data_IF_439712789603
#
_entry.id   IF_439712789603
#
_cell.length_a   1.000
_cell.length_b   1.000
_cell.length_c   1.000
_cell.angle_alpha   90.00
_cell.angle_beta   90.00
_cell.angle_gamma   90.00
#
_symmetry.space_group_name_H-M   'P 1'
#
loop_
_entity.id
_entity.type
_entity.pdbx_description
1 polymer ?
#
# COMPACT_ATOMS: atom_id res chain seq x y z
N UNK A 1 -24.00 77.35 5.44
CA UNK A 1 -23.55 78.02 7.03
C UNK A 1 -24.13 77.56 7.98
N UNK A 2 -23.35 77.70 8.99
CA UNK A 2 -23.61 77.74 10.10
C UNK A 2 -25.47 76.93 10.99
N UNK A 3 -24.72 75.71 12.17
CA UNK A 3 -24.82 75.37 12.89
C UNK A 3 -25.85 75.34 13.48
N UNK A 4 -26.54 74.37 14.18
CA UNK A 4 -26.78 74.86 15.78
C UNK A 4 -27.06 73.48 16.35
N UNK A 5 -26.31 72.73 17.37
CA UNK A 5 -26.11 71.79 18.24
C UNK A 5 -27.52 72.17 19.23
N UNK A 6 -28.38 71.08 19.49
CA UNK A 6 -28.53 71.10 20.88
C UNK A 6 -28.55 69.57 21.60
N UNK A 7 -27.71 69.45 22.47
CA UNK A 7 -28.02 68.05 23.17
C UNK A 7 -28.69 68.49 24.30
N UNK A 8 -28.66 67.05 25.32
CA UNK A 8 -29.32 67.61 26.91
C UNK A 8 -30.89 66.79 27.05
N UNK A 9 -31.06 65.76 28.05
CA UNK A 9 -29.97 65.07 28.78
C UNK A 9 -31.31 63.16 28.96
N UNK A 10 -30.40 62.77 29.34
CA UNK A 10 -30.51 62.19 30.65
C UNK A 10 -31.93 61.04 31.45
N UNK A 11 -32.40 60.57 31.22
CA UNK A 11 -32.76 59.54 32.54
C UNK A 11 -32.75 58.17 32.52
N UNK A 12 -31.97 58.07 33.55
CA UNK A 12 -31.04 57.09 34.75
C UNK A 12 -31.75 56.27 35.93
N UNK A 13 -31.89 55.14 35.77
CA UNK A 13 -32.21 53.90 36.77
C UNK A 13 -31.90 52.60 36.27
N UNK A 14 -30.77 51.88 36.38
CA UNK A 14 -29.83 51.40 37.24
C UNK A 14 -31.28 50.52 38.61
N UNK A 15 -30.58 49.18 38.54
CA UNK A 15 -30.93 48.18 39.39
C UNK A 15 -30.15 47.68 38.82
N UNK A 16 -29.47 47.04 40.05
CA UNK A 16 -28.07 45.92 39.70
C UNK A 16 -28.25 45.08 40.57
N UNK A 17 -27.92 43.84 40.06
CA UNK A 17 -26.98 42.84 40.95
C UNK A 17 -27.91 41.29 41.57
N UNK A 18 -27.74 40.63 41.05
CA UNK A 18 -27.21 39.34 41.55
C UNK A 18 -26.29 38.15 40.44
N UNK A 19 -25.32 38.06 40.84
CA UNK A 19 -24.08 37.00 40.26
C UNK A 19 -24.45 35.69 41.06
N UNK A 20 -23.99 34.78 40.23
CA UNK A 20 -23.34 33.16 40.61
C UNK A 20 -24.26 32.25 41.17
N UNK A 21 -24.01 31.36 39.80
CA UNK A 21 -23.68 29.87 39.84
C UNK A 21 -23.93 29.08 38.90
N UNK A 22 -23.35 29.15 38.21
CA UNK A 22 -22.79 27.36 37.19
C UNK A 22 -23.48 26.78 36.38
N UNK A 23 -23.57 26.52 35.22
CA UNK A 23 -22.93 25.70 34.16
C UNK A 23 -23.76 26.36 32.88
N UNK A 24 -22.44 26.38 31.82
CA UNK A 24 -22.38 26.91 30.67
C UNK A 24 -22.76 25.71 30.33
N UNK A 25 -24.37 25.20 29.43
CA UNK A 25 -24.49 23.96 28.81
C UNK A 25 -23.64 24.41 27.76
N UNK A 26 -22.27 23.51 27.26
CA UNK A 26 -21.66 23.48 26.25
C UNK A 26 -22.70 23.19 24.99
N UNK A 27 -22.59 24.28 24.33
CA UNK A 27 -23.75 23.97 23.02
C UNK A 27 -22.99 23.02 22.35
N UNK A 28 -23.51 21.38 22.36
CA UNK A 28 -23.22 20.45 21.67
C UNK A 28 -22.89 21.16 20.19
N UNK A 29 -22.24 21.09 19.57
CA UNK A 29 -22.01 21.22 17.76
C UNK A 29 -22.80 20.58 17.22
N UNK A 30 -23.70 20.65 16.32
CA UNK A 30 -24.53 20.02 15.52
C UNK A 30 -23.48 18.62 14.89
N UNK A 31 -23.64 17.55 15.01
CA UNK A 31 -23.46 16.61 14.56
C UNK A 31 -22.57 16.95 13.16
N UNK A 32 -21.61 17.25 12.37
CA UNK A 32 -21.04 16.88 10.96
C UNK A 32 -20.97 15.66 10.86
N UNK A 33 -21.03 15.84 9.06
CA UNK A 33 -21.14 14.65 8.55
C UNK A 33 -19.93 13.72 8.73
N UNK A 34 -19.58 12.45 9.31
CA UNK A 34 -18.84 11.24 9.34
C UNK A 34 -18.07 11.25 7.58
N UNK A 35 -16.88 11.49 8.03
CA UNK A 35 -15.79 10.46 7.09
C UNK A 35 -16.47 9.36 6.42
N UNK A 36 -16.91 8.09 7.27
CA UNK A 36 -17.64 7.31 7.15
C UNK A 36 -18.29 7.00 5.66
N UNK A 37 -19.56 8.29 6.35
CA UNK A 37 -20.48 8.77 5.66
C UNK A 37 -20.39 9.55 4.08
N UNK A 38 -19.48 10.02 3.74
CA UNK A 38 -18.77 10.72 2.90
C UNK A 38 -18.55 9.56 2.29
N UNK A 39 -17.31 8.58 2.35
CA UNK A 39 -17.10 7.46 1.76
C UNK A 39 -18.27 6.73 1.43
N UNK A 40 -18.85 6.74 1.72
CA UNK A 40 -20.37 5.43 1.57
C UNK A 40 -21.14 6.42 0.83
N UNK A 41 -21.22 7.89 0.94
CA UNK A 41 -22.00 8.37 -0.68
C UNK A 41 -21.60 8.37 -1.49
N UNK A 42 -19.97 8.13 -1.58
CA UNK A 42 -19.29 8.13 -2.86
C UNK A 42 -19.19 6.41 -3.43
N UNK A 43 -19.32 5.35 -2.48
CA UNK A 43 -19.24 3.76 -3.03
C UNK A 43 -20.78 3.70 -3.82
N UNK A 44 -21.27 4.35 -2.91
CA UNK A 44 -22.83 4.21 -3.77
C UNK A 44 -23.44 5.07 -4.46
N UNK A 45 -22.35 5.87 -5.25
CA UNK A 45 -22.73 6.44 -6.77
C UNK A 45 -22.19 5.36 -7.53
N UNK A 46 -21.23 4.49 -6.83
CA UNK A 46 -20.67 3.61 -8.16
C UNK A 46 -21.42 2.27 -8.36
N UNK A 47 -21.09 2.18 -9.84
CA UNK A 47 -22.28 1.03 -10.61
C UNK A 47 -21.59 -0.45 -9.62
N UNK A 48 -20.18 -0.43 -9.39
CA UNK A 48 -19.32 -1.73 -8.76
C UNK A 48 -18.95 -1.30 -7.22
N UNK A 49 -19.26 -0.62 -6.57
CA UNK A 49 -19.40 0.04 -5.32
C UNK A 49 -18.92 -1.23 -4.23
N UNK A 50 -19.45 -2.74 -4.49
CA UNK A 50 -19.23 -3.75 -3.50
C UNK A 50 -18.05 -4.60 -3.76
N UNK A 51 -16.36 -4.12 -4.44
CA UNK A 51 -15.40 -4.33 -4.05
C UNK A 51 -14.42 -3.85 -3.01
N UNK A 52 -14.80 -2.32 -2.97
CA UNK A 52 -13.20 -2.35 -1.61
C UNK A 52 -13.93 -2.40 -0.36
N UNK A 53 -12.59 -2.60 0.32
CA UNK A 53 -12.31 -3.13 1.23
C UNK A 53 -12.27 -1.74 2.39
N UNK A 54 -13.03 -1.88 3.69
CA UNK A 54 -12.76 -1.07 4.81
C UNK A 54 -11.37 -1.31 5.58
N UNK A 55 -10.11 -0.27 5.79
CA UNK A 55 -9.39 -0.13 6.30
C UNK A 55 -10.25 -0.02 7.97
N UNK A 56 -9.33 -0.58 8.84
CA UNK A 56 -9.49 0.10 10.54
C UNK A 56 -8.45 -0.11 11.05
N UNK A 57 -8.55 0.17 12.14
CA UNK A 57 -7.01 0.36 13.23
C UNK A 57 -5.79 0.74 13.26
N UNK A 58 -5.31 -0.19 13.06
CA UNK A 58 -3.65 0.26 12.72
C UNK A 58 -3.50 0.09 10.96
N UNK A 59 -4.08 -0.81 10.49
CA UNK A 59 -4.06 -0.72 9.03
C UNK A 59 -4.28 0.73 8.31
N UNK A 60 -5.27 1.17 8.87
CA UNK A 60 -5.75 2.48 8.72
C UNK A 60 -4.72 4.05 8.67
N UNK A 61 -4.71 3.61 10.21
CA UNK A 61 -3.09 4.51 10.54
C UNK A 61 -1.89 4.58 9.62
N UNK A 62 -1.68 3.32 9.62
CA UNK A 62 -0.29 3.25 8.83
C UNK A 62 -0.65 3.37 7.03
N UNK A 63 -1.78 3.26 6.41
CA UNK A 63 -2.05 3.62 5.50
C UNK A 63 -2.02 5.46 5.37
N UNK A 64 -2.90 5.86 6.49
CA UNK A 64 -2.85 7.68 5.97
C UNK A 64 -1.48 7.95 6.31
N UNK A 65 -0.56 7.00 7.12
CA UNK A 65 0.93 7.82 7.49
C UNK A 65 1.71 7.38 6.38
N UNK A 66 2.35 6.32 6.08
CA UNK A 66 3.42 5.52 5.40
C UNK A 66 2.84 5.85 3.95
N UNK A 67 1.97 5.57 3.42
CA UNK A 67 1.68 5.72 2.32
C UNK A 67 1.02 7.01 1.78
N UNK A 68 -0.03 7.38 2.33
CA UNK A 68 -0.09 8.88 2.00
C UNK A 68 0.35 9.66 2.51
N UNK A 69 1.33 9.84 3.18
CA UNK A 69 2.19 11.05 4.13
C UNK A 69 1.20 11.73 4.91
N UNK A 70 0.28 11.85 5.09
CA UNK A 70 -0.49 12.24 6.70
C UNK A 70 -0.07 12.16 7.76
N UNK A 71 0.13 13.08 8.44
CA UNK A 71 0.49 13.53 9.93
C UNK A 71 -0.98 13.30 11.15
N UNK A 72 -1.65 14.27 10.59
CA UNK A 72 -2.56 14.28 11.45
C UNK A 72 -4.56 13.94 11.24
N UNK A 73 -5.13 13.75 11.77
CA UNK A 73 -6.30 13.77 11.68
C UNK A 73 -7.47 13.53 12.70
N UNK A 74 -8.94 14.36 12.60
CA UNK A 74 -9.55 14.07 13.48
C UNK A 74 -10.53 12.22 13.15
N UNK A 75 -11.18 12.19 11.86
CA UNK A 75 -11.75 11.77 11.23
C UNK A 75 -10.99 10.93 10.05
N UNK A 76 -11.51 9.68 9.97
CA UNK A 76 -10.98 9.18 8.67
C UNK A 76 -11.72 7.85 8.32
N UNK A 77 -12.11 7.61 6.82
CA UNK A 77 -12.55 6.70 6.02
C UNK A 77 -11.85 6.08 5.28
N UNK A 78 -11.43 4.90 5.24
CA UNK A 78 -11.18 4.51 3.53
C UNK A 78 -10.75 3.23 3.31
N UNK A 79 -11.34 2.82 1.88
CA UNK A 79 -11.48 1.87 1.59
C UNK A 79 -10.71 1.36 0.20
N UNK A 80 -10.04 0.49 0.07
CA UNK A 80 -9.37 -0.02 -1.04
C UNK A 80 -9.96 -1.38 -1.76
N UNK A 81 -9.30 -0.98 -2.66
CA UNK A 81 -9.35 -2.63 -4.18
C UNK A 81 -7.88 -3.41 -3.63
N UNK A 82 -8.51 -4.67 -3.91
CA UNK A 82 -6.89 -5.33 -3.70
C UNK A 82 -6.52 -5.79 -4.41
N UNK A 83 -5.03 -6.41 -4.39
CA UNK A 83 -4.37 -6.82 -5.41
C UNK A 83 -4.24 -5.86 -6.55
N UNK A 84 -4.08 -6.03 -7.96
CA UNK A 84 -3.43 -4.74 -8.83
C UNK A 84 -4.76 -3.39 -8.93
N UNK A 85 -6.21 -3.54 -8.32
CA UNK A 85 -6.83 -2.46 -8.39
C UNK A 85 -6.51 -1.37 -7.79
N UNK A 86 -6.72 -0.39 -8.19
CA UNK A 86 -6.17 1.13 -7.69
C UNK A 86 -7.60 1.52 -7.44
N UNK A 87 -8.20 1.44 -7.08
CA UNK A 87 -9.42 1.95 -6.44
C UNK A 87 -9.06 2.34 -5.46
N UNK A 88 -9.63 3.34 -4.72
CA UNK A 88 -9.89 3.92 -3.33
C UNK A 88 -10.69 5.14 -3.34
N UNK A 89 -11.36 5.17 -2.08
CA UNK A 89 -11.85 6.04 -1.30
C UNK A 89 -10.92 6.60 0.57
N UNK A 90 -10.77 7.67 0.04
CA UNK A 90 -10.04 8.02 1.22
C UNK A 90 -10.58 9.54 1.28
N UNK A 91 -11.15 9.87 2.83
CA UNK A 91 -11.84 10.78 3.12
C UNK A 91 -11.38 10.99 4.81
N UNK A 92 -11.22 11.93 4.93
CA UNK A 92 -10.48 12.71 6.06
C UNK A 92 -11.05 13.84 6.67
N UNK A 93 -11.08 14.34 7.50
CA UNK A 93 -11.63 15.40 8.34
C UNK A 93 -10.12 15.75 9.17
N UNK A 94 -10.30 17.03 8.93
CA UNK A 94 -9.17 18.04 9.90
C UNK A 94 -9.28 18.62 10.66
N UNK A 95 -8.58 19.59 11.48
CA UNK A 95 -8.38 20.22 12.39
C UNK A 95 -9.37 21.86 11.75
N UNK A 96 -9.16 22.19 10.50
CA UNK A 96 -9.64 23.40 10.45
C UNK A 96 -9.44 23.40 8.31
N UNK A 97 -9.98 24.11 7.68
CA UNK A 97 -9.94 24.23 6.38
C UNK A 97 -8.31 24.49 5.65
N UNK A 98 -7.72 25.07 6.73
CA UNK A 98 -6.43 25.14 5.95
C UNK A 98 -5.63 23.81 5.94
N UNK A 99 -5.73 23.10 6.93
CA UNK A 99 -5.00 22.24 7.52
C UNK A 99 -6.10 20.68 6.24
N UNK A 100 -7.39 21.31 5.83
CA UNK A 100 -7.44 20.28 5.06
C UNK A 100 -7.35 20.18 2.83
N UNK A 101 -6.78 21.58 3.32
CA UNK A 101 -6.61 21.76 1.87
C UNK A 101 -4.38 21.39 1.89
N UNK A 102 -4.16 21.47 2.48
CA UNK A 102 -2.67 20.51 2.61
C UNK A 102 -3.00 19.46 2.69
N UNK A 103 -3.46 18.48 3.28
CA UNK A 103 -4.17 17.09 3.23
C UNK A 103 -4.18 17.34 1.45
N UNK A 104 -4.85 17.70 1.37
CA UNK A 104 -5.58 17.71 0.19
C UNK A 104 -4.41 17.38 -1.20
N UNK A 105 -3.43 18.48 -0.53
CA UNK A 105 -1.95 18.70 -1.77
C UNK A 105 -1.13 17.15 -1.81
N UNK A 106 -1.30 17.06 -0.24
CA UNK A 106 -0.69 15.29 0.32
C UNK A 106 -0.80 14.33 -0.44
N UNK A 107 -2.69 14.59 -0.38
CA UNK A 107 -3.18 13.47 -1.40
C UNK A 107 -2.72 13.24 -2.79
N UNK A 108 -2.52 14.27 -3.45
CA UNK A 108 -2.48 14.69 -4.91
C UNK A 108 -0.95 14.10 -4.97
N UNK A 109 -0.19 14.04 -4.63
CA UNK A 109 1.21 13.82 -4.70
C UNK A 109 1.18 12.37 -4.31
N UNK A 110 0.31 12.02 -3.46
CA UNK A 110 0.54 10.39 -3.39
C UNK A 110 -0.57 9.75 -4.52
N UNK A 111 -1.44 10.23 -5.40
CA UNK A 111 -2.19 9.97 -6.25
C UNK A 111 -1.02 9.74 -7.52
N UNK A 112 -0.39 10.81 -7.68
CA UNK A 112 0.56 10.91 -8.31
C UNK A 112 1.68 10.30 -8.49
N UNK A 113 2.51 9.92 -7.55
CA UNK A 113 3.26 8.69 -6.99
C UNK A 113 2.61 7.22 -7.07
N UNK A 114 1.21 6.97 -6.84
CA UNK A 114 0.47 6.00 -6.86
C UNK A 114 0.28 5.73 -8.23
N UNK A 115 0.21 6.86 -9.52
CA UNK A 115 -0.27 6.30 -10.87
C UNK A 115 1.13 5.90 -11.25
N UNK A 116 2.35 6.62 -11.03
CA UNK A 116 4.12 6.51 -11.65
C UNK A 116 3.91 4.47 -11.24
N UNK A 117 3.41 4.37 -10.30
CA UNK A 117 3.84 2.91 -9.93
C UNK A 117 2.98 1.64 -10.82
N UNK A 118 1.70 2.30 -11.46
CA UNK A 118 0.95 1.21 -12.28
C UNK A 118 1.42 1.71 -13.61
N UNK A 119 2.59 2.88 -13.95
CA UNK A 119 2.86 3.11 -15.08
C UNK A 119 3.96 2.15 -16.05
N UNK A 120 3.57 1.49 -16.75
CA UNK A 120 4.08 0.62 -17.78
C UNK A 120 3.60 -1.04 -17.20
N UNK A 121 3.04 -1.29 -16.21
CA UNK A 121 2.61 -2.67 -15.89
C UNK A 121 1.46 -2.77 -16.33
N UNK A 122 0.32 -1.39 -14.85
CA UNK A 122 -1.47 -1.66 -15.72
C UNK A 122 -1.74 -0.08 -15.97
N UNK A 123 -1.66 -0.37 -17.34
CA UNK A 123 -2.41 1.01 -17.85
C UNK A 123 -3.17 1.08 -17.48
N UNK A 124 -4.50 0.63 -17.96
CA UNK A 124 -5.84 0.90 -17.03
C UNK A 124 -5.90 1.34 -15.45
N UNK A 125 -5.34 0.90 -14.67
CA UNK A 125 -5.61 1.63 -13.54
C UNK A 125 -4.11 2.61 -13.18
N UNK A 126 -3.11 3.28 -14.13
CA UNK A 126 -2.59 4.26 -14.13
C UNK A 126 -3.80 5.25 -14.90
N UNK A 127 -3.96 5.01 -15.77
CA UNK A 127 -5.13 6.12 -16.54
C UNK A 127 -6.89 6.30 -14.96
N UNK A 128 -6.93 5.25 -14.51
CA UNK A 128 -7.73 5.53 -13.61
C UNK A 128 -6.75 6.62 -12.10
N UNK A 129 -6.19 6.42 -11.98
CA UNK A 129 -5.56 7.12 -10.90
C UNK A 129 -5.25 8.89 -11.59
N UNK A 130 -4.94 8.11 -12.87
CA UNK A 130 -4.76 9.97 -13.71
C UNK A 130 -6.31 10.65 -13.56
N UNK A 131 -7.37 10.28 -13.56
CA UNK A 131 -8.82 10.47 -13.81
C UNK A 131 -9.23 10.58 -12.36
N UNK A 132 -8.69 10.17 -11.16
CA UNK A 132 -9.19 10.21 -10.13
C UNK A 132 -9.03 11.81 -9.53
N UNK A 133 -9.74 12.02 -8.81
CA UNK A 133 -10.17 13.23 -7.76
C UNK A 133 -9.76 13.61 -6.38
N UNK A 134 -9.16 14.52 -6.60
CA UNK A 134 -8.32 14.76 -5.46
C UNK A 134 -9.05 16.50 -4.90
N UNK A 135 -9.92 16.54 -3.77
CA UNK A 135 -10.63 17.24 -3.45
C UNK A 135 -10.30 17.86 -2.07
N UNK A 136 -10.76 18.87 -1.82
CA UNK A 136 -11.62 19.66 -0.28
C UNK A 136 -12.54 20.54 -0.08
N UNK A 137 -12.98 20.21 1.18
CA UNK A 137 -14.34 21.26 1.09
C UNK A 137 -14.90 21.45 2.44
N UNK A 138 -14.73 22.63 3.49
CA UNK A 138 -14.23 23.03 4.59
C UNK A 138 -13.05 22.12 5.07
N UNK A 139 -13.48 21.34 6.07
CA UNK A 139 -12.45 20.52 6.69
C UNK A 139 -12.25 19.42 6.41
N UNK A 140 -12.62 19.30 5.33
CA UNK A 140 -12.70 17.53 4.48
C UNK A 140 -11.91 17.83 3.37
N UNK A 141 -11.08 16.41 3.36
CA UNK A 141 -9.89 16.35 2.01
C UNK A 141 -9.81 14.78 1.64
N UNK A 142 -10.38 14.62 0.69
CA UNK A 142 -10.83 13.10 -0.30
C UNK A 142 -9.54 12.83 -1.42
N UNK A 143 -9.38 11.20 -1.94
CA UNK A 143 -8.85 11.16 -2.56
C UNK A 143 -10.15 9.64 -3.15
N UNK A 144 -10.32 10.36 -4.68
CA UNK A 144 -11.43 9.13 -5.02
C UNK A 144 -10.99 8.58 -6.09
N UNK A 145 -10.13 7.50 -6.28
CA UNK A 145 -9.99 6.71 -7.24
C UNK A 145 -11.46 5.82 -7.22
N UNK A 146 -12.54 6.07 -8.64
CA UNK A 146 -13.32 5.55 -8.96
C UNK A 146 -13.49 5.53 -10.38
N UNK A 147 -14.37 4.46 -10.77
CA UNK A 147 -14.64 4.29 -12.21
C UNK A 147 -15.32 5.42 -13.00
N UNK A 148 -16.64 5.91 -12.06
CA UNK A 148 -16.78 7.44 -12.03
C UNK A 148 -16.88 8.15 -11.46
N UNK A 149 -15.75 9.34 -11.62
CA UNK A 149 -15.25 10.52 -10.46
C UNK A 149 -16.55 11.80 -10.48
N UNK A 150 -16.63 11.84 -11.64
CA UNK A 150 -18.28 12.88 -11.41
C UNK A 150 -18.93 12.80 -11.22
N UNK A 151 -19.70 11.58 -10.66
CA UNK A 151 -20.46 10.85 -9.95
C UNK A 151 -20.17 10.71 -8.66
N UNK A 152 -18.64 10.46 -8.35
CA UNK A 152 -17.99 10.42 -6.91
C UNK A 152 -17.92 11.86 -6.44
N UNK A 153 -17.69 12.92 -7.02
CA UNK A 153 -17.91 14.92 -6.35
C UNK A 153 -19.20 14.69 -6.33
N UNK A 154 -19.98 14.66 -6.96
CA UNK A 154 -21.74 14.81 -6.74
C UNK A 154 -22.03 14.54 -5.53
N UNK A 155 -21.73 13.00 -5.63
CA UNK A 155 -22.49 12.18 -3.89
C UNK A 155 -21.43 13.01 -2.89
N UNK A 156 -20.59 12.69 -2.76
CA UNK A 156 -19.46 14.00 -1.77
C UNK A 156 -20.11 14.98 -1.61
N UNK A 157 -20.17 16.09 -2.67
CA UNK A 157 -20.79 17.63 -2.09
C UNK A 157 -22.56 17.34 -1.63
N UNK A 158 -23.09 16.26 -2.10
CA UNK A 158 -24.75 16.18 -1.85
C UNK A 158 -24.70 15.88 -0.30
N UNK A 159 -23.73 14.75 0.10
CA UNK A 159 -24.04 13.94 1.40
C UNK A 159 -23.38 15.11 1.93
N UNK A 160 -22.59 16.16 1.42
CA UNK A 160 -21.87 17.37 2.80
C UNK A 160 -22.66 18.01 3.02
N UNK A 161 -23.81 18.43 2.05
CA UNK A 161 -25.15 19.41 1.59
C UNK A 161 -26.08 18.73 2.60
N UNK A 162 -26.36 17.63 3.13
CA UNK A 162 -27.30 16.98 3.49
C UNK A 162 -28.39 16.51 2.39
N UNK A 163 -28.21 16.43 0.76
CA UNK A 163 -29.01 16.23 0.19
C UNK A 163 -28.90 15.05 -0.70
N UNK A 164 -30.28 14.04 -1.04
CA UNK A 164 -30.63 13.19 -1.30
C UNK A 164 -29.26 12.80 -3.01
N UNK A 165 -28.97 11.66 -2.71
CA UNK A 165 -28.02 11.22 -3.37
C UNK A 165 -28.35 11.61 -5.28
N UNK A 166 -27.81 12.14 -5.97
CA UNK A 166 -28.61 11.78 -7.38
C UNK A 166 -28.58 10.39 -7.69
N UNK A 167 -29.40 9.46 -8.58
CA UNK A 167 -29.73 8.56 -8.55
C UNK A 167 -28.89 8.12 -9.90
N UNK A 168 -28.32 6.98 -10.02
CA UNK A 168 -27.14 6.52 -11.44
C UNK A 168 -28.12 6.28 -12.50
N UNK A 169 -28.08 6.88 -13.98
CA UNK A 169 -29.12 6.56 -14.88
C UNK A 169 -28.52 5.49 -15.61
N UNK A 170 -28.73 4.70 -14.80
CA UNK A 170 -28.86 3.40 -15.79
C UNK A 170 -29.19 2.89 -16.85
N UNK A 171 -28.42 2.53 -18.58
CA UNK A 171 -28.58 2.18 -19.75
C UNK A 171 -29.61 0.70 -19.42
N UNK A 172 -30.60 0.52 -20.14
CA UNK A 172 -31.26 -0.85 -20.01
C UNK A 172 -30.51 -1.48 -21.30
N UNK A 173 -30.11 -2.63 -20.66
CA UNK A 173 -29.23 -3.67 -21.50
C UNK A 173 -29.45 -5.09 -21.07
N UNK A 174 -30.80 -6.10 -21.84
CA UNK A 174 -31.18 -6.43 -21.70
C UNK A 174 -30.61 -8.08 -21.28
N UNK A 175 -30.62 -8.48 -19.99
CA UNK A 175 -30.21 -9.77 -19.51
C UNK A 175 -30.78 -11.14 -19.96
N UNK A 176 -29.91 -11.96 -21.17
CA UNK A 176 -30.71 -13.52 -20.69
C UNK A 176 -30.15 -14.56 -19.51
N UNK A 177 -30.45 -15.38 -19.00
CA UNK A 177 -29.97 -15.46 -18.03
C UNK A 177 -28.92 -16.92 -18.11
N UNK A 178 -27.56 -17.35 -17.74
CA UNK A 178 -26.60 -18.23 -17.54
C UNK A 178 -26.97 -18.65 -15.71
N UNK A 179 -26.14 -19.85 -15.85
CA UNK A 179 -26.40 -21.03 -15.31
C UNK A 179 -25.94 -21.06 -13.67
N UNK A 180 -26.58 -21.67 -12.63
CA UNK A 180 -26.28 -21.79 -11.08
C UNK A 180 -25.04 -22.92 -11.28
N UNK A 181 -24.04 -22.52 -10.82
CA UNK A 181 -23.11 -23.66 -10.39
C UNK A 181 -23.03 -24.18 -8.57
N UNK A 182 -22.60 -24.72 -8.32
CA UNK A 182 -23.04 -25.18 -7.02
C UNK A 182 -21.97 -25.33 -5.61
N UNK A 183 -22.60 -25.04 -4.20
CA UNK A 183 -21.38 -24.59 -3.28
C UNK A 183 -20.88 -24.95 -2.87
N UNK A 184 -19.86 -24.25 -2.13
CA UNK A 184 -18.69 -24.85 -1.72
C UNK A 184 -18.41 -25.17 -0.18
N UNK A 185 -17.72 -26.74 0.02
CA UNK A 185 -18.11 -26.97 1.59
C UNK A 185 -17.39 -26.09 2.69
N UNK A 186 -17.49 -26.78 4.09
CA UNK A 186 -17.48 -25.54 4.87
C UNK A 186 -15.93 -25.71 5.42
N UNK A 187 -15.29 -24.82 6.29
CA UNK A 187 -13.88 -24.53 6.45
C UNK A 187 -13.48 -25.61 7.89
N UNK A 188 -12.17 -25.81 7.78
CA UNK A 188 -11.31 -26.63 8.71
C UNK A 188 -11.25 -25.40 10.04
N UNK A 189 -11.43 -25.64 11.17
CA UNK A 189 -11.08 -25.13 12.71
C UNK A 189 -9.28 -25.28 12.60
N UNK A 190 -8.64 -23.89 13.15
CA UNK A 190 -7.45 -23.24 13.26
C UNK A 190 -7.00 -24.22 14.92
N UNK A 191 -5.85 -25.11 15.04
CA UNK A 191 -5.55 -25.31 15.88
C UNK A 191 -3.90 -24.62 16.23
N UNK A 192 -4.50 -23.69 17.89
CA UNK A 192 -2.74 -23.07 18.40
C UNK A 192 -2.02 -24.17 18.46
N UNK A 193 -0.42 -23.39 18.04
CA UNK A 193 0.98 -24.32 18.59
C UNK A 193 1.10 -23.95 19.91
N UNK A 194 1.71 -24.89 20.63
CA UNK A 194 2.16 -24.65 22.11
C UNK A 194 3.47 -23.97 22.78
N UNK A 195 3.19 -22.88 23.81
CA UNK A 195 4.33 -22.46 24.38
C UNK A 195 5.64 -23.32 24.86
N UNK A 196 7.48 -23.29 24.15
CA UNK A 196 7.84 -23.78 25.25
C UNK A 196 8.45 -22.74 25.52
N UNK A 197 8.82 -22.90 26.60
CA UNK A 197 10.22 -21.89 27.31
C UNK A 197 10.91 -22.35 28.03
N UNK A 198 12.25 -22.38 27.11
CA UNK A 198 13.82 -22.86 27.23
C UNK A 198 14.73 -21.56 27.76
N UNK A 199 15.10 -21.33 28.66
CA UNK A 199 16.39 -19.99 29.00
C UNK A 199 17.40 -20.83 28.91
N UNK A 200 18.54 -20.41 28.30
CA UNK A 200 19.78 -21.26 28.56
C UNK A 200 20.80 -19.93 28.96
N UNK A 201 21.27 -19.69 29.74
CA UNK A 201 22.62 -19.38 30.39
C UNK A 201 23.34 -18.48 29.30
N UNK A 202 23.57 -17.29 29.87
CA UNK A 202 24.49 -16.21 29.39
C UNK A 202 26.21 -16.87 29.76
N UNK A 203 27.35 -16.97 29.15
CA UNK A 203 28.96 -17.34 29.11
C UNK A 203 29.35 -16.18 28.51
N UNK A 204 29.71 -15.52 29.60
CA UNK A 204 30.82 -14.26 28.88
C UNK A 204 31.91 -14.52 29.00
N UNK A 205 32.66 -14.63 27.56
CA UNK A 205 34.38 -14.74 26.71
C UNK A 205 34.89 -13.49 26.92
N UNK A 206 35.86 -13.45 27.57
CA UNK A 206 36.60 -11.69 27.94
C UNK A 206 37.06 -11.66 26.58
N UNK A 207 37.41 -9.82 26.82
CA UNK A 207 37.36 -8.82 25.42
C UNK A 207 38.72 -8.79 25.72
N UNK A 208 39.70 -9.26 24.32
CA UNK A 208 40.55 -8.92 24.16
C UNK A 208 41.19 -8.31 23.16
N UNK A 209 41.55 -7.52 23.57
CA UNK A 209 41.62 -5.74 22.66
C UNK A 209 42.39 -6.28 21.41
N UNK A 210 41.53 -6.31 19.87
CA UNK A 210 42.41 -6.34 18.74
C UNK A 210 43.27 -5.05 18.22
N UNK A 211 44.31 -5.14 17.46
CA UNK A 211 44.91 -3.38 17.24
C UNK A 211 44.59 -2.58 15.94
N UNK A 212 44.31 -1.66 16.27
CA UNK A 212 44.07 -0.74 15.01
C UNK A 212 44.37 -1.28 13.86
N UNK A 213 43.46 -1.34 12.55
CA UNK A 213 44.13 -1.32 11.58
C UNK A 213 44.36 -0.28 10.73
N UNK A 214 45.85 -0.14 9.85
CA UNK A 214 46.63 1.08 9.03
C UNK A 214 45.52 1.28 8.25
N UNK A 215 45.14 2.66 8.34
CA UNK A 215 44.44 2.60 6.79
C UNK A 215 44.92 2.81 5.57
N UNK A 216 44.24 1.86 4.80
CA UNK A 216 44.96 1.79 3.56
C UNK A 216 43.95 2.97 2.31
N UNK A 217 44.83 3.57 1.42
CA UNK A 217 44.14 4.68 0.81
C UNK A 217 43.55 3.88 -0.20
N UNK A 218 42.29 4.58 -0.37
CA UNK A 218 40.75 4.15 -1.63
C UNK A 218 41.81 3.87 -2.84
N UNK A 219 40.99 2.60 -3.23
CA UNK A 219 41.07 2.24 -5.03
C UNK A 219 40.88 3.69 -5.80
N UNK A 220 41.65 3.59 -6.71
CA UNK A 220 41.63 4.42 -7.59
C UNK A 220 39.78 4.56 -8.13
N UNK A 221 39.15 5.81 -8.60
CA UNK A 221 37.67 5.42 -9.04
C UNK A 221 38.11 4.99 -10.54
N UNK A 222 37.53 4.02 -10.84
CA UNK A 222 37.45 3.25 -12.22
C UNK A 222 36.38 4.47 -13.18
N UNK A 223 36.99 5.22 -14.13
CA UNK A 223 35.59 6.09 -15.09
C UNK A 223 34.56 5.06 -15.05
N UNK A 224 33.45 5.68 -14.49
CA UNK A 224 31.98 5.30 -14.93
C UNK A 224 31.74 4.90 -16.23
N UNK A 225 31.00 3.73 -16.59
CA UNK A 225 31.19 3.04 -17.99
C UNK A 225 30.16 4.28 -18.73
N UNK A 226 30.48 5.16 -19.38
CA UNK A 226 29.27 5.80 -19.93
C UNK A 226 28.24 4.69 -20.80
N UNK A 227 26.96 4.39 -19.56
CA UNK A 227 25.92 4.18 -20.03
C UNK A 227 25.30 4.47 -21.47
N UNK A 228 24.81 3.61 -22.37
CA UNK A 228 24.71 4.20 -23.74
C UNK A 228 22.58 4.30 -23.29
N UNK A 229 22.11 5.24 -23.56
CA UNK A 229 20.85 5.90 -23.57
C UNK A 229 20.17 5.36 -24.57
N UNK A 230 19.51 4.01 -23.89
CA UNK A 230 18.68 3.32 -24.60
C UNK A 230 17.44 3.81 -25.29
N UNK A 231 17.21 4.91 -24.83
CA UNK A 231 15.80 5.77 -25.85
C UNK A 231 16.10 6.93 -25.71
N UNK A 232 16.91 7.80 -26.31
CA UNK A 232 17.27 9.30 -26.82
C UNK A 232 16.23 9.93 -26.94
N UNK A 233 15.12 9.38 -27.05
CA UNK A 233 14.04 10.29 -27.45
C UNK A 233 12.59 10.72 -26.17
N UNK A 234 13.22 9.67 -25.05
CA UNK A 234 12.48 9.55 -23.86
C UNK A 234 12.39 10.75 -22.95
N UNK A 235 11.12 11.66 -22.92
CA UNK A 235 11.46 12.77 -22.14
C UNK A 235 10.97 12.49 -20.46
N UNK A 236 12.71 12.24 -20.15
CA UNK A 236 13.06 12.23 -18.49
C UNK A 236 12.47 13.52 -17.85
N UNK A 237 11.72 14.68 -18.31
CA UNK A 237 12.09 15.37 -17.25
C UNK A 237 11.23 15.89 -16.15
N UNK A 238 9.64 14.19 -16.06
CA UNK A 238 9.27 14.58 -14.99
C UNK A 238 9.46 13.20 -14.22
N UNK A 239 10.66 12.45 -14.49
CA UNK A 239 11.37 11.40 -13.75
C UNK A 239 11.95 11.57 -13.02
N UNK A 240 11.59 11.16 -11.90
CA UNK A 240 12.40 11.01 -10.62
C UNK A 240 14.14 10.67 -10.41
N UNK A 241 14.89 11.08 -10.54
CA UNK A 241 16.58 10.61 -10.65
C UNK A 241 16.44 9.17 -9.58
N UNK A 242 16.83 8.29 -9.92
CA UNK A 242 17.43 7.03 -9.53
C UNK A 242 18.17 7.24 -8.49
N UNK A 243 18.31 7.38 -6.96
CA UNK A 243 19.25 7.72 -6.31
C UNK A 243 18.91 5.99 -5.32
N UNK A 244 20.06 5.45 -5.35
CA UNK A 244 20.18 4.15 -4.59
C UNK A 244 20.24 4.38 -2.63
N UNK A 245 18.93 4.09 -2.44
CA UNK A 245 18.87 4.40 -0.44
C UNK A 245 19.60 3.11 -0.03
N UNK A 246 20.35 2.13 -0.28
CA UNK A 246 21.05 1.36 0.47
C UNK A 246 20.91 1.60 2.08
N UNK A 247 19.64 1.02 2.48
CA UNK A 247 19.49 0.93 3.67
C UNK A 247 18.87 -0.34 4.39
N UNK A 248 18.07 -1.26 3.23
CA UNK A 248 18.36 -2.91 3.25
C UNK A 248 19.49 -3.64 2.84
N UNK A 249 19.64 -4.71 3.43
CA UNK A 249 20.02 -5.65 2.62
C UNK A 249 19.54 -6.22 1.48
N UNK A 250 19.80 -6.10 0.16
CA UNK A 250 19.39 -6.72 -1.37
C UNK A 250 20.10 -7.53 -2.15
N UNK A 251 20.49 -8.41 -1.52
CA UNK A 251 21.66 -10.07 -2.03
C UNK A 251 20.11 -10.96 -2.59
N UNK A 252 20.64 -10.84 -3.96
CA UNK A 252 19.73 -11.64 -4.33
C UNK A 252 19.61 -13.36 -3.89
N UNK A 253 19.16 -14.07 -3.23
CA UNK A 253 19.17 -15.46 -3.06
C UNK A 253 19.80 -16.63 -4.40
N UNK A 254 21.33 -17.07 -4.32
CA UNK A 254 21.27 -17.60 -5.28
C UNK A 254 20.40 -19.45 -5.67
N UNK A 255 19.45 -19.31 -6.28
CA UNK A 255 18.93 -20.74 -6.75
C UNK A 255 19.31 -21.55 -7.63
N UNK A 256 20.87 -21.21 -8.39
CA UNK A 256 21.29 -21.95 -9.31
C UNK A 256 21.07 -23.34 -8.97
N UNK A 257 21.73 -23.99 -8.02
CA UNK A 257 21.49 -25.59 -7.02
C UNK A 257 20.37 -26.07 -7.25
N UNK A 258 19.20 -25.54 -6.77
CA UNK A 258 17.61 -25.53 -6.94
C UNK A 258 17.17 -25.81 -8.39
N UNK A 259 17.78 -24.86 -9.30
CA UNK A 259 17.46 -25.21 -10.14
C UNK A 259 17.79 -26.63 -11.14
N UNK A 260 18.98 -26.20 -10.72
CA UNK A 260 20.31 -27.95 -11.72
C UNK A 260 19.35 -29.10 -10.66
N UNK A 261 18.90 -29.22 -9.73
CA UNK A 261 18.49 -30.39 -9.06
C UNK A 261 17.11 -30.54 -9.89
N UNK A 262 16.17 -29.70 -10.24
CA UNK A 262 14.85 -29.39 -11.01
C UNK A 262 15.02 -30.19 -12.12
N UNK A 263 15.71 -29.47 -12.89
CA UNK A 263 16.73 -29.89 -14.78
C UNK A 263 16.97 -31.66 -14.25
N UNK A 264 17.42 -32.04 -13.35
CA UNK A 264 18.68 -33.62 -13.59
C UNK A 264 18.35 -34.44 -12.22
N UNK A 265 16.60 -33.60 -11.55
CA UNK A 265 16.23 -34.98 -10.77
C UNK A 265 17.25 -35.30 -9.72
N UNK A 266 18.23 -34.56 -9.99
CA UNK A 266 19.81 -35.12 -8.57
C UNK A 266 19.52 -33.77 -7.31
N UNK A 267 19.31 -34.45 -5.96
CA UNK A 267 18.85 -33.50 -5.05
C UNK A 267 20.26 -33.69 -4.05
N UNK A 268 21.04 -34.46 -4.46
CA UNK A 268 21.99 -34.85 -3.43
C UNK A 268 23.08 -33.68 -3.27
N UNK A 269 23.07 -32.75 -3.87
CA UNK A 269 23.79 -31.50 -3.56
C UNK A 269 22.94 -30.18 -3.13
N UNK A 270 22.23 -30.68 -2.24
CA UNK A 270 21.03 -29.40 -1.92
C UNK A 270 21.36 -29.52 -0.53
N UNK A 271 20.92 -28.26 -0.17
CA UNK A 271 21.23 -27.96 1.52
C UNK A 271 19.71 -28.13 1.93
N UNK A 272 19.77 -28.47 3.54
CA UNK A 272 18.20 -29.01 3.48
C UNK A 272 17.18 -27.52 3.57
N UNK A 273 17.51 -26.72 3.34
CA UNK A 273 16.49 -25.12 3.39
C UNK A 273 16.35 -25.31 1.61
N UNK A 274 17.69 -25.60 0.87
CA UNK A 274 17.42 -25.79 -0.73
C UNK A 274 16.44 -26.86 -1.01
N UNK A 275 16.34 -27.84 -0.50
CA UNK A 275 15.48 -29.20 -0.78
C UNK A 275 13.85 -29.00 -0.09
N UNK A 276 14.12 -28.33 1.24
CA UNK A 276 12.64 -27.95 1.32
C UNK A 276 11.75 -26.98 0.43
N UNK A 277 13.06 -25.66 -0.05
CA UNK A 277 12.17 -24.98 -1.10
C UNK A 277 11.68 -25.93 -2.34
N UNK A 278 12.36 -26.66 -2.80
CA UNK A 278 12.42 -27.30 -4.49
C UNK A 278 11.45 -28.21 -3.98
N UNK A 279 11.65 -28.69 -2.61
CA UNK A 279 9.87 -29.41 -2.75
C UNK A 279 9.02 -28.79 -2.34
N UNK A 280 8.49 -27.41 -2.13
CA UNK A 280 7.31 -26.99 -1.87
C UNK A 280 6.91 -26.44 -3.32
N UNK A 281 8.45 -26.40 -4.24
CA UNK A 281 8.12 -25.51 -5.44
C UNK A 281 7.31 -26.82 -6.13
N UNK A 282 7.33 -28.08 -6.28
CA UNK A 282 6.38 -29.12 -6.80
C UNK A 282 5.74 -28.79 -6.57
N UNK A 283 5.31 -29.26 -5.13
CA UNK A 283 3.80 -29.04 -4.91
C UNK A 283 3.11 -27.73 -5.52
N UNK A 284 3.78 -26.41 -5.34
CA UNK A 284 2.67 -25.44 -6.08
C UNK A 284 2.70 -25.37 -7.30
N UNK A 285 3.51 -25.95 -8.42
CA UNK A 285 3.85 -25.83 -9.29
C UNK A 285 2.41 -27.21 -10.23
N UNK A 286 2.86 -28.54 -9.18
CA UNK A 286 2.03 -29.56 -9.89
C UNK A 286 0.54 -28.70 -9.30
N UNK A 287 0.04 -27.88 -8.51
CA UNK A 287 -0.92 -27.03 -8.70
C UNK A 287 -1.80 -26.13 -9.12
N UNK A 288 -0.83 -25.61 -10.00
CA UNK A 288 -1.03 -24.69 -10.61
C UNK A 288 -0.88 -24.51 -11.57
N UNK A 289 -0.29 -25.34 -12.53
CA UNK A 289 0.29 -25.15 -13.90
C UNK A 289 0.14 -26.26 -14.50
N UNK A 290 -0.49 -26.35 -15.57
CA UNK A 290 -0.75 -27.29 -16.80
C UNK A 290 -0.05 -27.29 -18.52
N UNK A 291 0.24 -28.20 -18.64
CA UNK A 291 1.10 -28.41 -19.67
C UNK A 291 0.69 -27.14 -21.21
N UNK A 292 -1.03 -27.03 -20.77
CA UNK A 292 -1.56 -26.54 -22.23
C UNK A 292 -1.61 -24.65 -21.99
N UNK A 293 -1.16 -24.39 -20.60
CA UNK A 293 -0.82 -22.93 -20.09
C UNK A 293 -0.08 -22.38 -21.37
N UNK A 294 -0.34 -21.04 -21.90
CA UNK A 294 0.64 -19.55 -21.79
C UNK A 294 1.57 -19.66 -21.25
N UNK A 295 2.63 -18.94 -21.34
CA UNK A 295 3.89 -17.85 -20.66
C UNK A 295 3.07 -16.63 -19.37
N UNK A 296 1.63 -16.28 -19.85
CA UNK A 296 1.17 -15.64 -19.45
C UNK A 296 0.38 -15.91 -18.36
N UNK A 297 -0.17 -17.25 -18.90
CA UNK A 297 -1.59 -18.01 -18.37
C UNK A 297 -0.44 -18.60 -17.13
N UNK A 298 0.73 -19.43 -17.14
CA UNK A 298 1.50 -19.81 -16.05
C UNK A 298 1.79 -18.26 -14.96
N UNK A 299 2.59 -17.22 -15.52
CA UNK A 299 2.91 -15.84 -15.03
C UNK A 299 1.58 -15.39 -14.11
N UNK A 300 0.60 -15.49 -14.52
CA UNK A 300 -0.98 -14.87 -14.01
C UNK A 300 -1.08 -16.17 -12.54
N UNK A 301 -1.22 -17.73 -12.71
CA UNK A 301 -0.94 -18.99 -11.79
C UNK A 301 -0.21 -18.67 -11.04
N UNK A 302 1.15 -18.26 -11.07
CA UNK A 302 2.13 -17.96 -10.30
C UNK A 302 1.91 -16.58 -8.83
N UNK A 303 1.65 -15.66 -9.92
CA UNK A 303 1.29 -14.78 -9.57
C UNK A 303 0.15 -14.53 -8.45
N UNK A 304 -0.70 -15.20 -8.73
CA UNK A 304 -2.27 -15.12 -7.98
C UNK A 304 -2.09 -15.87 -7.00
N UNK A 305 -1.36 -16.99 -7.33
CA UNK A 305 -0.66 -18.46 -6.17
C UNK A 305 -0.09 -17.83 -5.19
N UNK A 306 1.14 -16.79 -5.31
CA UNK A 306 1.54 -16.12 -3.95
C UNK A 306 0.88 -15.11 -3.51
N UNK A 307 0.03 -14.37 -4.10
CA UNK A 307 -0.49 -13.39 -3.47
C UNK A 307 -1.92 -13.98 -2.12
N UNK A 308 -2.19 -15.31 -2.91
CA UNK A 308 -3.10 -15.97 -1.88
C UNK A 308 -2.57 -16.50 -0.71
N UNK A 309 -1.32 -16.79 -1.00
CA UNK A 309 -0.92 -17.88 0.19
C UNK A 309 1.01 -16.89 0.77
N UNK A 310 0.80 -15.81 0.05
CA UNK A 310 1.85 -15.22 1.12
C UNK A 310 1.22 -13.52 1.63
N UNK A 311 1.86 -13.33 3.11
CA UNK A 311 1.79 -12.07 3.51
C UNK A 311 2.79 -11.61 3.50
N UNK A 312 2.84 -9.49 3.51
CA UNK A 312 3.96 -8.84 3.55
C UNK A 312 4.49 -9.13 4.74
N UNK A 313 5.89 -9.32 5.05
CA UNK A 313 6.57 -9.89 6.72
C UNK A 313 6.57 -8.19 7.34
N UNK A 314 5.54 -7.61 8.12
CA UNK A 314 5.63 -6.29 8.53
C UNK A 314 6.88 -6.15 10.08
N UNK A 315 7.29 -7.40 10.31
CA UNK A 315 7.87 -7.74 11.21
C UNK A 315 9.62 -6.57 10.73
N UNK A 316 9.84 -6.14 9.47
CA UNK A 316 10.85 -5.64 9.20
C UNK A 316 10.94 -4.44 9.58
N UNK A 317 9.77 -3.63 10.16
CA UNK A 317 9.15 -2.40 10.27
C UNK A 317 9.34 -2.40 11.69
N UNK A 318 9.61 -3.50 13.18
CA UNK A 318 9.46 -2.96 13.96
C UNK A 318 10.69 -3.10 14.74
N UNK A 319 11.61 -3.57 14.33
CA UNK A 319 13.32 -3.18 14.98
C UNK A 319 14.08 -2.18 14.13
N UNK A 320 15.09 -1.49 14.52
CA UNK A 320 16.04 -0.47 13.84
C UNK A 320 17.14 -1.23 13.43
N UNK A 321 16.87 -2.66 13.26
CA UNK A 321 18.18 -3.53 11.96
C UNK A 321 17.16 -3.92 10.96
N UNK A 322 16.26 -3.41 10.56
CA UNK A 322 14.80 -4.16 9.69
C UNK A 322 14.98 -5.55 9.74
N UNK A 323 15.24 -6.44 10.27
CA UNK A 323 15.26 -8.02 10.09
C UNK A 323 14.13 -8.66 10.11
N UNK A 324 13.32 -9.13 9.52
CA UNK A 324 12.00 -10.04 9.42
C UNK A 324 12.28 -11.30 10.15
N UNK A 325 11.24 -12.09 10.17
CA UNK A 325 11.46 -13.74 10.83
C UNK A 325 12.33 -14.20 9.54
N UNK A 326 12.82 -15.53 9.81
CA UNK A 326 13.42 -16.30 9.11
C UNK A 326 13.06 -16.55 7.88
N UNK A 327 13.90 -16.05 6.58
CA UNK A 327 13.46 -16.31 5.23
C UNK A 327 12.56 -15.37 4.52
N UNK A 328 12.41 -14.43 5.38
CA UNK A 328 11.74 -13.29 4.57
C UNK A 328 11.87 -12.22 3.27
N UNK A 329 13.26 -12.85 2.90
CA UNK A 329 13.81 -12.21 1.99
C UNK A 329 14.08 -12.96 0.64
N UNK A 330 13.99 -14.45 0.92
CA UNK A 330 14.02 -15.77 0.19
C UNK A 330 13.25 -16.68 -0.06
N UNK A 331 13.75 -17.51 -1.13
CA UNK A 331 11.93 -18.32 -1.47
C UNK A 331 11.22 -19.18 -0.45
N UNK A 332 12.33 -19.58 0.82
CA UNK A 332 11.68 -20.57 2.08
C UNK A 332 10.40 -19.51 2.54
N UNK A 333 10.69 -18.21 2.65
CA UNK A 333 9.77 -16.99 3.56
C UNK A 333 8.60 -17.35 2.84
N UNK A 334 8.21 -17.00 2.35
CA UNK A 334 6.72 -17.16 0.66
C UNK A 334 6.25 -18.80 0.18
N UNK A 335 7.07 -19.74 0.69
CA UNK A 335 6.99 -21.25 0.43
C UNK A 335 6.36 -22.05 1.69
N UNK A 336 7.39 -22.11 2.31
CA UNK A 336 7.52 -22.15 3.85
C UNK A 336 6.56 -21.67 4.60
N UNK A 337 6.59 -20.23 4.96
CA UNK A 337 6.54 -19.14 6.02
C UNK A 337 5.35 -18.48 5.62
N UNK A 338 5.17 -18.64 4.05
CA UNK A 338 3.55 -17.67 4.26
C UNK A 338 4.16 -16.29 4.08
N UNK A 339 5.36 -16.01 4.36
CA UNK A 339 5.37 -14.70 4.15
C UNK A 339 7.09 -14.15 3.55
N UNK A 340 7.09 -12.67 2.93
CA UNK A 340 8.09 -12.67 2.57
C UNK A 340 7.80 -10.55 2.53
N UNK A 341 9.14 -10.09 2.23
CA UNK A 341 9.66 -8.80 1.62
C UNK A 341 9.20 -8.82 0.36
N UNK A 342 9.48 -7.26 -0.14
CA UNK A 342 9.75 -7.24 -1.54
C UNK A 342 10.86 -8.34 -2.19
N UNK A 343 11.62 -8.37 -1.85
CA UNK A 343 12.89 -9.30 -2.24
C UNK A 343 12.71 -10.68 -1.81
N UNK A 344 11.53 -11.00 -1.00
CA UNK A 344 11.34 -12.42 -0.58
C UNK A 344 9.76 -12.93 -1.94
N UNK A 345 9.60 -11.95 -2.11
CA UNK A 345 8.27 -12.13 -3.40
C UNK A 345 8.77 -12.02 -4.31
N UNK A 346 9.56 -11.08 -4.89
CA UNK A 346 10.48 -11.27 -6.51
C UNK A 346 11.32 -12.47 -6.62
N UNK A 347 11.99 -12.74 -5.63
CA UNK A 347 12.56 -14.30 -6.08
C UNK A 347 11.99 -15.52 -5.72
N UNK A 348 11.00 -16.11 -4.93
CA UNK A 348 10.18 -16.54 -5.35
C UNK A 348 9.67 -16.58 -6.59
N UNK A 349 8.99 -15.03 -7.20
CA UNK A 349 8.30 -15.45 -8.37
C UNK A 349 9.21 -15.90 -9.37
N UNK A 350 10.62 -15.19 -9.29
CA UNK A 350 11.76 -15.41 -10.24
C UNK A 350 11.89 -17.27 -10.62
N UNK A 351 12.11 -17.84 -9.01
CA UNK A 351 12.04 -18.73 -9.03
C UNK A 351 11.28 -20.00 -9.52
N UNK A 352 9.78 -19.78 -9.19
CA UNK A 352 8.66 -20.31 -9.73
C UNK A 352 8.59 -20.20 -11.46
N UNK A 353 8.82 -18.94 -11.98
CA UNK A 353 9.02 -18.78 -13.27
C UNK A 353 10.09 -19.49 -14.18
N UNK A 354 11.47 -19.63 -13.63
CA UNK A 354 12.12 -20.24 -14.00
C UNK A 354 12.14 -21.92 -14.03
N UNK A 355 11.24 -22.35 -12.94
CA UNK A 355 11.27 -23.63 -12.92
C UNK A 355 9.92 -24.39 -14.37
N UNK A 356 9.40 -23.11 -14.37
CA UNK A 356 8.00 -23.36 -15.23
C UNK A 356 8.22 -23.02 -16.88
N UNK A 357 9.57 -22.40 -16.89
CA UNK A 357 10.57 -22.30 -18.28
C UNK A 357 10.13 -21.25 -18.55
N UNK A 358 9.87 -19.99 -17.67
CA UNK A 358 9.07 -18.49 -18.40
C UNK A 358 10.07 -17.62 -17.78
N UNK A 359 10.76 -16.62 -18.83
CA UNK A 359 11.88 -15.96 -18.90
C UNK A 359 11.96 -14.46 -17.89
N UNK A 360 12.02 -14.75 -16.56
CA UNK A 360 11.85 -13.95 -15.18
C UNK A 360 13.09 -13.95 -14.94
N UNK A 361 13.64 -12.33 -14.67
CA UNK A 361 14.29 -11.42 -13.58
C UNK A 361 13.92 -10.61 -12.20
N UNK A 362 14.22 -11.04 -11.13
CA UNK A 362 14.45 -9.88 -9.69
C UNK A 362 15.26 -8.45 -10.37
N UNK A 363 14.65 -7.62 -10.48
CA UNK A 363 15.37 -6.29 -10.32
C UNK A 363 15.08 -5.93 -9.15
N UNK A 364 16.51 -5.15 -8.29
CA UNK A 364 16.77 -4.65 -7.05
C UNK A 364 16.99 -3.13 -7.87
N UNK A 365 16.03 -2.24 -7.11
CA UNK A 365 16.01 -0.82 -7.03
C UNK A 365 15.17 0.23 -6.06
N UNK A 366 14.27 1.05 -6.57
CA UNK A 366 13.81 1.84 -5.18
C UNK A 366 12.73 2.37 -5.29
N UNK A 367 11.34 2.26 -4.40
CA UNK A 367 10.89 3.26 -4.17
C UNK A 367 10.27 4.40 -3.75
N UNK A 368 9.29 4.47 -3.83
CA UNK A 368 8.30 6.14 -3.33
C UNK A 368 9.82 7.07 -3.44
N UNK A 369 10.18 7.68 -4.65
CA UNK A 369 11.13 8.73 -5.41
C UNK A 369 12.66 8.33 -4.71
N UNK A 370 12.72 7.12 -4.34
CA UNK A 370 14.44 6.51 -4.12
C UNK A 370 14.60 6.75 -2.74
N UNK A 371 13.10 6.44 -1.69
CA UNK A 371 13.78 6.72 -0.07
C UNK A 371 13.90 5.18 0.71
N UNK A 372 13.01 4.03 -0.44
CA UNK A 372 13.02 3.21 0.36
C UNK A 372 14.06 1.92 -0.90
N UNK A 373 14.56 0.55 -0.20
CA UNK A 373 15.06 -0.10 -1.13
C UNK A 373 13.71 -1.03 -1.66
N UNK A 374 13.53 -0.98 -3.19
CA UNK A 374 12.81 -2.38 -3.37
C UNK A 374 13.07 -3.54 -4.67
N UNK A 375 12.38 -4.39 -4.43
CA UNK A 375 12.58 -5.25 -5.53
C UNK A 375 11.42 -5.83 -6.14
N UNK A 376 11.39 -6.28 -7.55
CA UNK A 376 10.40 -6.51 -8.21
C UNK A 376 10.78 -7.25 -9.70
N UNK A 377 9.89 -7.93 -10.04
CA UNK A 377 10.28 -8.64 -11.48
C UNK A 377 10.21 -8.18 -12.54
N UNK A 378 11.18 -8.36 -13.77
CA UNK A 378 11.04 -8.17 -15.48
C UNK A 378 10.43 -9.85 -16.22
N UNK A 379 9.79 -9.69 -16.25
CA UNK A 379 9.51 -10.97 -17.63
C UNK A 379 9.06 -10.67 -18.66
N UNK A 380 9.01 -12.18 -19.84
CA UNK A 380 9.04 -11.79 -21.22
C UNK A 380 8.71 -12.79 -22.14
#
# INVERSE_FOLDING_TARGET
MKRTIRALLLSLALCAGLTACGRTAEETPAPGVSSEALAQAVLASQADGGELTPLTGEALTDHLTAFCGLETWEEAAVYLGSGMDAREVTVVLLSDEDAAAQAAETLEDYRVDRQGDFFGYAPEEADRLERAAVLHSGRYAALLSCDDPEAAEAAFAACLAGEALPTPEVPVETVEPSPVLPESPPALEETEPPEETAALAETQVPVTEAPVPSETPPPPVSPEPVREIVNPGLDTSGFTPFDPPNEANMEIYDTSAIRAAWETGDESGLSEKDAEILARCREVLEEIVTEDMTDFEKELAVHDWIVRNGSYDQTVYSNSAHSGRTGYRDPYGILVGGYGNCLGYSSTFQLLMDLCGVECVTVVGAAYGSREDHAWNMVR
#
